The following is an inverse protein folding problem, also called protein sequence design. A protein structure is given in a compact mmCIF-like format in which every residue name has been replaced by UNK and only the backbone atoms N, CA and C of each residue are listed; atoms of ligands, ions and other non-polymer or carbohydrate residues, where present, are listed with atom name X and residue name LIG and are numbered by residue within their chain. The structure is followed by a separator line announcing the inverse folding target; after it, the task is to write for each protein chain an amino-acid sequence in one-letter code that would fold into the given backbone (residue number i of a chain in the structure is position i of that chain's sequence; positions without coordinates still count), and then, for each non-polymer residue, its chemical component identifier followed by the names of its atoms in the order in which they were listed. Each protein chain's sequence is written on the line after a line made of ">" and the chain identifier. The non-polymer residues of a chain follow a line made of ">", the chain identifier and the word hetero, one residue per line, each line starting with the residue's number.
data_IF_355709192925
#
_entry.id   IF_355709192925
#
_cell.length_a   1.000
_cell.length_b   1.000
_cell.length_c   1.000
_cell.angle_alpha   90.00
_cell.angle_beta   90.00
_cell.angle_gamma   90.00
#
_symmetry.space_group_name_H-M   'P 1'
#
loop_
_entity.id
_entity.type
_entity.pdbx_description
1 polymer ?
#
# COMPACT_ATOMS: atom_id res chain seq x y z
N UNK A 1 -22.15 5.98 -21.56
CA UNK A 1 -20.73 5.31 -21.33
C UNK A 1 -19.20 6.29 -21.10
N UNK A 2 -19.56 6.88 -22.03
CA UNK A 2 -18.22 8.83 -21.72
C UNK A 2 -18.35 8.55 -20.54
N UNK A 3 -19.83 9.22 -19.80
CA UNK A 3 -19.54 10.44 -18.70
C UNK A 3 -19.05 9.19 -17.16
N UNK A 4 -18.99 7.98 -17.55
CA UNK A 4 -18.54 7.19 -16.44
C UNK A 4 -16.41 7.03 -16.03
N UNK A 5 -16.66 7.13 -17.53
CA UNK A 5 -15.17 6.77 -17.61
C UNK A 5 -14.31 8.61 -17.40
N UNK A 6 -14.74 9.36 -17.72
CA UNK A 6 -14.45 10.74 -17.40
C UNK A 6 -14.56 10.58 -15.98
N UNK A 7 -15.32 10.64 -15.28
CA UNK A 7 -15.84 10.59 -13.77
C UNK A 7 -14.72 9.75 -13.32
N UNK A 8 -14.17 8.92 -13.64
CA UNK A 8 -13.54 7.91 -12.68
C UNK A 8 -12.18 8.49 -13.15
N UNK A 9 -12.19 9.22 -14.00
CA UNK A 9 -10.48 9.33 -14.60
C UNK A 9 -10.21 10.45 -13.85
N UNK A 10 -11.28 11.68 -13.58
CA UNK A 10 -11.39 12.85 -12.72
C UNK A 10 -10.98 12.44 -11.35
N UNK A 11 -11.22 11.52 -10.87
CA UNK A 11 -11.11 10.87 -9.52
C UNK A 11 -9.64 10.58 -9.07
N UNK A 12 -9.14 9.55 -10.22
CA UNK A 12 -7.83 9.28 -10.22
C UNK A 12 -6.64 10.27 -10.35
N UNK A 13 -7.24 11.62 -11.36
CA UNK A 13 -6.38 12.30 -10.86
C UNK A 13 -6.05 13.30 -9.73
N UNK A 14 -7.41 13.47 -9.68
CA UNK A 14 -7.76 13.99 -8.24
C UNK A 14 -6.61 12.94 -6.79
N UNK A 15 -6.93 11.99 -7.21
CA UNK A 15 -6.38 11.03 -6.03
C UNK A 15 -4.34 11.59 -5.87
N UNK A 16 -4.48 10.81 -7.30
CA UNK A 16 -2.38 11.42 -7.49
C UNK A 16 -1.85 12.41 -7.02
N UNK A 17 -2.83 13.75 -7.30
CA UNK A 17 -2.71 14.99 -7.05
C UNK A 17 -2.57 15.41 -5.45
N UNK A 18 -3.61 14.74 -4.77
CA UNK A 18 -3.38 14.87 -3.21
C UNK A 18 -2.38 13.91 -3.09
N UNK A 19 -2.10 13.02 -3.54
CA UNK A 19 -0.47 11.88 -2.93
C UNK A 19 0.91 12.48 -3.24
N UNK A 20 0.87 13.49 -4.49
CA UNK A 20 1.71 14.55 -4.33
C UNK A 20 1.82 16.02 -3.47
N UNK A 21 1.09 16.54 -3.14
CA UNK A 21 0.53 17.57 -2.71
C UNK A 21 0.98 17.22 -1.04
N UNK A 22 0.27 16.26 -0.41
CA UNK A 22 0.47 16.27 0.92
C UNK A 22 1.62 16.26 1.12
N UNK A 23 2.83 15.30 0.92
CA UNK A 23 4.42 15.45 1.14
C UNK A 23 5.15 16.87 0.76
N UNK A 24 5.01 17.29 0.22
CA UNK A 24 5.01 19.12 -0.43
C UNK A 24 4.90 19.71 0.68
N UNK A 25 3.18 19.83 2.07
CA UNK A 25 3.09 20.20 2.65
C UNK A 25 3.37 20.17 3.68
N UNK A 26 3.56 18.74 3.68
CA UNK A 26 4.13 17.95 5.45
C UNK A 26 5.73 18.45 6.16
N UNK A 27 6.53 17.85 4.36
CA UNK A 27 7.91 17.83 4.20
C UNK A 27 8.48 19.26 4.83
N UNK A 28 8.44 20.33 4.68
CA UNK A 28 9.11 21.29 5.09
C UNK A 28 8.22 21.38 7.01
N UNK A 29 7.46 21.31 7.63
CA UNK A 29 7.06 20.68 8.54
C UNK A 29 7.86 20.26 9.23
N UNK A 30 7.82 19.01 9.13
CA UNK A 30 8.56 17.93 9.33
C UNK A 30 9.47 17.77 9.82
N UNK A 31 10.37 18.74 8.58
CA UNK A 31 12.04 19.27 8.42
C UNK A 31 12.33 20.37 9.43
N UNK A 32 11.30 21.29 10.07
CA UNK A 32 11.78 22.19 11.00
C UNK A 32 11.67 21.66 12.35
N UNK A 33 10.77 20.44 12.67
CA UNK A 33 10.62 19.68 13.82
C UNK A 33 11.36 18.86 14.50
N UNK A 34 11.85 17.88 12.88
CA UNK A 34 12.53 16.59 13.42
C UNK A 34 14.04 17.20 13.19
N UNK A 35 14.43 18.14 12.53
CA UNK A 35 15.42 18.54 12.13
C UNK A 35 16.23 17.24 10.84
N UNK A 36 17.10 17.44 10.45
CA UNK A 36 18.20 16.70 9.15
C UNK A 36 18.39 15.44 9.52
N UNK A 37 19.20 14.90 10.63
CA UNK A 37 18.98 13.97 11.23
C UNK A 37 18.01 13.14 11.72
N UNK A 38 17.24 13.24 12.36
CA UNK A 38 15.53 12.30 12.87
C UNK A 38 14.71 11.65 11.39
N UNK A 39 15.05 13.21 10.85
CA UNK A 39 14.32 12.85 9.22
C UNK A 39 15.69 12.06 8.25
N UNK A 40 16.46 11.75 8.35
CA UNK A 40 17.57 10.93 7.68
C UNK A 40 17.00 9.14 8.68
N UNK A 41 17.19 9.17 9.49
CA UNK A 41 16.88 8.13 10.06
C UNK A 41 15.52 7.44 9.82
N UNK A 42 14.76 7.99 9.78
CA UNK A 42 13.08 8.01 9.46
C UNK A 42 13.36 7.15 8.12
N UNK A 43 13.78 8.01 7.34
CA UNK A 43 14.18 7.99 5.59
C UNK A 43 14.54 6.53 5.43
N UNK A 44 15.80 6.45 5.92
CA UNK A 44 16.38 4.90 6.13
C UNK A 44 15.54 4.01 6.48
N UNK A 45 14.76 3.87 7.67
CA UNK A 45 14.35 3.09 8.63
C UNK A 45 13.01 2.25 7.11
N UNK A 46 12.43 3.63 6.82
CA UNK A 46 11.07 3.59 6.13
C UNK A 46 11.70 2.90 4.57
N UNK A 47 12.48 3.00 4.27
CA UNK A 47 13.90 2.74 2.80
C UNK A 47 13.84 0.97 2.66
N UNK A 48 14.39 0.53 4.15
CA UNK A 48 14.28 -0.66 4.37
C UNK A 48 13.09 -1.41 4.27
N UNK A 49 12.03 -0.82 5.10
CA UNK A 49 10.23 -1.38 5.56
C UNK A 49 9.69 -1.26 3.96
N UNK A 50 10.13 -0.58 3.29
CA UNK A 50 9.48 -0.74 1.63
C UNK A 50 10.40 -1.85 1.13
N UNK A 51 11.37 -2.42 0.86
CA UNK A 51 11.86 -3.31 0.33
C UNK A 51 11.11 -4.48 0.71
N UNK A 52 10.99 -4.86 2.31
CA UNK A 52 10.18 -5.83 2.79
C UNK A 52 8.63 -5.32 2.03
N UNK A 53 7.86 -4.65 1.73
CA UNK A 53 6.44 -4.57 1.65
C UNK A 53 6.51 -4.51 -0.18
N UNK A 54 7.80 -4.10 -0.75
CA UNK A 54 7.64 -4.79 -2.11
C UNK A 54 7.85 -6.66 -2.16
N UNK A 55 8.61 -7.19 -1.67
CA UNK A 55 8.39 -8.91 -1.76
C UNK A 55 6.48 -8.94 -0.93
N UNK A 56 5.89 -8.19 0.01
CA UNK A 56 4.61 -8.66 0.50
C UNK A 56 3.88 -8.22 -0.81
N UNK A 57 3.86 -7.47 -1.58
CA UNK A 57 3.05 -7.28 -3.24
C UNK A 57 3.16 -7.36 -3.85
N UNK A 58 4.25 -8.85 -4.03
CA UNK A 58 4.93 -8.65 -5.44
C UNK A 58 3.23 -9.29 -6.35
N UNK A 59 3.55 -8.88 -7.40
CA UNK A 59 2.61 -9.40 -8.34
C UNK A 59 1.08 -8.86 -8.39
N UNK A 60 0.76 -8.94 -6.56
CA UNK A 60 -0.76 -8.87 -6.30
C UNK A 60 -1.38 -7.47 -7.20
N UNK A 61 -0.74 -6.10 -6.79
CA UNK A 61 -0.95 -5.09 -7.57
C UNK A 61 -1.56 -5.25 -9.07
N UNK A 62 -0.75 -5.90 -9.67
CA UNK A 62 -1.30 -5.76 -10.66
C UNK A 62 -1.82 -6.73 -11.23
N UNK A 63 -1.75 -8.22 -10.95
CA UNK A 63 -2.53 -9.45 -10.82
C UNK A 63 -3.92 -9.60 -10.76
N UNK A 64 -3.91 -8.54 -9.12
CA UNK A 64 -5.39 -8.33 -8.54
C UNK A 64 -6.02 -7.93 -9.12
N UNK A 65 -5.83 -6.29 -9.77
CA UNK A 65 -6.42 -5.67 -10.43
C UNK A 65 -6.56 -6.02 -11.94
N UNK A 66 -6.03 -6.92 -12.78
CA UNK A 66 -6.06 -7.28 -14.24
C UNK A 66 -7.20 -8.10 -13.72
N UNK A 67 -6.98 -9.26 -13.06
CA UNK A 67 -7.66 -10.70 -12.47
C UNK A 67 -9.55 -9.92 -12.78
N UNK A 68 -9.67 -8.80 -11.70
CA UNK A 68 -10.98 -8.78 -10.90
C UNK A 68 -11.28 -7.82 -12.04
N UNK A 69 -10.66 -6.86 -12.32
CA UNK A 69 -11.41 -6.79 -13.68
C UNK A 69 -12.37 -7.14 -14.87
N UNK A 70 -11.04 -8.22 -15.35
CA UNK A 70 -11.77 -9.78 -16.24
C UNK A 70 -13.01 -10.21 -15.80
N UNK A 71 -12.77 -10.48 -13.99
CA UNK A 71 -13.97 -11.71 -13.58
C UNK A 71 -15.28 -10.63 -13.09
N UNK A 72 -15.21 -8.99 -13.23
CA UNK A 72 -16.26 -8.66 -12.45
C UNK A 72 -17.72 -8.68 -13.21
N UNK A 73 -17.50 -9.21 -14.45
CA UNK A 73 -18.83 -8.98 -14.92
C UNK A 73 -20.07 -10.54 -15.02
N UNK A 74 -19.07 -11.38 -14.69
CA UNK A 74 -19.27 -13.23 -14.68
C UNK A 74 -20.01 -13.42 -13.54
N UNK A 75 -20.16 -12.55 -12.51
CA UNK A 75 -21.30 -12.45 -11.19
C UNK A 75 -20.45 -12.60 -9.76
N UNK A 76 -21.21 -12.36 -8.96
CA UNK A 76 -20.85 -12.12 -7.79
C UNK A 76 -19.91 -13.35 -7.05
N UNK A 77 -20.65 -14.51 -7.07
CA UNK A 77 -19.89 -15.89 -6.88
C UNK A 77 -18.13 -15.99 -7.30
N UNK A 78 -18.29 -15.59 -8.46
CA UNK A 78 -16.84 -15.92 -9.19
C UNK A 78 -15.91 -14.58 -8.97
N UNK A 79 -16.17 -13.46 -8.69
CA UNK A 79 -15.74 -12.45 -8.07
C UNK A 79 -15.46 -12.87 -6.28
N UNK A 80 -16.08 -13.48 -5.75
CA UNK A 80 -15.87 -13.79 -4.29
C UNK A 80 -14.73 -14.58 -4.42
N UNK A 81 -15.05 -15.71 -5.03
CA UNK A 81 -14.08 -16.80 -4.65
C UNK A 81 -12.61 -16.17 -5.63
N UNK A 82 -12.63 -15.57 -6.65
CA UNK A 82 -11.02 -14.89 -6.53
C UNK A 82 -10.80 -14.07 -5.74
N UNK A 83 -11.63 -12.87 -5.49
CA UNK A 83 -10.50 -12.25 -4.10
C UNK A 83 -10.15 -12.50 -3.05
N UNK A 84 -11.14 -13.66 -2.83
CA UNK A 84 -10.43 -14.90 -1.47
C UNK A 84 -9.11 -15.43 -1.93
N UNK A 85 -8.95 -15.73 -3.27
CA UNK A 85 -7.73 -16.31 -3.68
C UNK A 85 -6.59 -15.69 -4.15
N UNK A 86 -6.83 -14.46 -4.16
CA UNK A 86 -5.64 -13.34 -4.12
C UNK A 86 -5.08 -13.16 -2.76
N UNK A 87 -6.34 -12.61 -2.08
CA UNK A 87 -6.19 -11.98 -0.61
C UNK A 87 -5.71 -13.29 -0.05
N UNK A 88 -5.85 -14.76 0.17
CA UNK A 88 -4.94 -15.48 0.78
C UNK A 88 -3.55 -15.38 0.40
N UNK A 89 -3.15 -15.10 -0.77
CA UNK A 89 -2.08 -14.89 -1.13
C UNK A 89 -1.18 -13.96 -0.68
N UNK A 90 -2.00 -12.77 -0.82
CA UNK A 90 -1.44 -11.37 0.14
C UNK A 90 -1.52 -11.84 1.62
N UNK A 91 -1.91 -12.30 2.35
CA UNK A 91 -2.02 -12.82 3.21
C UNK A 91 -0.98 -13.22 4.20
N UNK A 92 -0.54 -14.60 3.35
CA UNK A 92 0.24 -15.90 3.45
C UNK A 92 2.06 -14.63 2.88
N UNK A 93 2.29 -14.00 2.04
CA UNK A 93 3.09 -13.03 1.91
C UNK A 93 3.06 -12.58 3.02
N UNK A 94 2.28 -11.65 3.24
CA UNK A 94 2.58 -10.57 4.18
C UNK A 94 2.80 -11.24 5.52
N UNK A 95 2.55 -12.46 6.27
CA UNK A 95 2.87 -12.95 7.26
C UNK A 95 4.45 -13.65 7.02
N UNK A 96 4.70 -13.83 5.87
CA UNK A 96 6.03 -14.51 5.91
C UNK A 96 7.11 -13.10 5.69
N UNK A 97 6.52 -11.87 4.99
CA UNK A 97 7.74 -11.09 4.68
C UNK A 97 7.52 -10.50 6.53
N UNK A 98 6.75 -10.46 7.06
CA UNK A 98 6.80 -9.76 8.61
C UNK A 98 7.32 -10.71 9.17
N UNK A 99 7.00 -12.16 9.28
CA UNK A 99 8.43 -12.76 9.70
C UNK A 99 9.71 -12.43 9.47
N UNK A 100 9.79 -12.41 8.51
CA UNK A 100 11.54 -11.75 8.03
C UNK A 100 11.73 -10.46 7.98
N UNK A 101 10.66 -9.65 8.04
CA UNK A 101 11.20 -8.56 9.09
C UNK A 101 11.72 -8.70 10.65
N UNK A 102 10.82 -9.06 10.89
CA UNK A 102 10.92 -9.39 12.71
C UNK A 102 12.32 -9.93 13.18
N UNK A 103 12.77 -11.11 12.43
CA UNK A 103 13.93 -11.78 12.22
C UNK A 103 15.29 -10.75 11.57
N UNK A 104 15.15 -9.61 10.78
CA UNK A 104 15.70 -8.90 10.39
C UNK A 104 16.26 -7.97 11.82
N UNK A 105 14.82 -7.50 12.76
CA UNK A 105 15.17 -6.70 13.89
C UNK A 105 15.95 -6.98 14.89
N UNK A 106 15.60 -8.41 15.31
CA UNK A 106 15.68 -9.33 16.05
C UNK A 106 17.67 -9.73 16.21
N UNK A 107 18.09 -10.12 14.73
CA UNK A 107 19.42 -10.52 14.40
C UNK A 107 20.55 -9.33 14.60
N UNK A 108 19.98 -7.81 15.50
CA UNK A 108 20.41 -6.77 15.42
C UNK A 108 21.45 -6.31 14.16
N UNK A 109 20.87 -6.27 12.67
CA UNK A 109 21.10 -5.52 11.63
C UNK A 109 20.65 -4.46 11.35
N UNK A 110 20.62 -3.79 13.14
CA UNK A 110 19.78 -2.27 12.61
C UNK A 110 20.43 -1.47 13.52
N UNK A 111 20.91 -0.15 13.35
CA UNK A 111 21.14 0.72 14.34
C UNK A 111 20.36 1.34 14.93
N UNK A 112 19.04 1.46 14.35
CA UNK A 112 17.68 2.37 14.97
C UNK A 112 16.64 1.59 14.88
N UNK A 113 16.82 0.45 16.17
CA UNK A 113 15.78 -0.67 16.48
C UNK A 113 14.59 -0.12 16.34
N UNK A 114 14.81 1.31 17.55
CA UNK A 114 12.85 1.40 18.36
C UNK A 114 12.15 2.64 17.00
N UNK A 115 12.87 2.95 15.54
CA UNK A 115 12.19 3.33 15.16
C UNK A 115 12.27 2.76 14.04
N UNK A 116 12.53 1.71 13.69
CA UNK A 116 12.85 0.72 12.07
C UNK A 116 11.59 -0.41 13.38
N UNK A 117 10.75 -0.83 14.65
CA UNK A 117 10.04 -1.20 14.72
C UNK A 117 8.82 -0.47 14.55
N UNK A 118 8.62 0.95 14.85
CA UNK A 118 7.78 1.48 14.19
C UNK A 118 7.37 1.39 12.54
N UNK A 119 8.25 0.96 11.75
CA UNK A 119 7.86 0.56 10.71
C UNK A 119 7.13 -0.49 10.28
N UNK A 120 6.44 -1.76 11.06
CA UNK A 120 5.68 -2.61 11.27
C UNK A 120 4.34 -2.21 11.15
N UNK A 121 3.98 -1.00 11.40
CA UNK A 121 2.55 -0.48 11.33
C UNK A 121 2.37 -0.45 9.68
N UNK A 122 3.80 -0.09 8.64
CA UNK A 122 3.64 0.12 7.00
C UNK A 122 3.28 -1.23 6.31
N UNK A 123 3.79 -2.14 7.59
CA UNK A 123 3.80 -3.60 6.83
C UNK A 123 2.45 -4.11 7.03
N UNK A 124 1.73 -3.91 8.32
CA UNK A 124 0.72 -4.00 8.59
C UNK A 124 -0.15 -3.53 7.92
N UNK A 125 -0.13 -2.15 7.99
CA UNK A 125 -1.27 -1.65 7.16
C UNK A 125 -1.45 -2.04 5.19
N UNK A 126 -0.35 -2.20 4.34
CA UNK A 126 -0.34 -3.14 3.29
C UNK A 126 -1.00 -4.49 3.48
N UNK A 127 -0.57 -4.99 4.50
CA UNK A 127 -1.13 -6.36 4.55
C UNK A 127 -2.72 -6.26 4.49
N UNK A 128 -3.39 -5.66 4.89
CA UNK A 128 -4.59 -5.35 5.23
C UNK A 128 -5.34 -4.64 3.98
N UNK A 129 -4.53 -3.59 3.11
CA UNK A 129 -4.56 -2.87 1.92
C UNK A 129 -5.18 -3.92 0.73
N UNK A 130 -6.31 -3.64 0.38
CA UNK A 130 -7.30 -4.27 -0.70
C UNK A 130 -7.49 -3.05 -2.17
N UNK A 131 -6.72 -1.87 -1.91
CA UNK A 131 -6.78 -1.01 -2.90
C UNK A 131 -6.85 -1.41 -4.64
N UNK A 132 -6.15 -2.61 -4.77
CA UNK A 132 -5.94 -3.08 -6.10
C UNK A 132 -7.35 -4.07 -6.63
N UNK A 133 -8.22 -4.55 -5.84
CA UNK A 133 -9.33 -4.62 -5.72
C UNK A 133 -10.42 -3.99 -6.07
N UNK A 134 -10.46 -2.31 -5.49
CA UNK A 134 -11.13 -1.26 -5.59
C UNK A 134 -10.64 -0.77 -7.56
N UNK A 135 -9.16 -0.99 -7.92
CA UNK A 135 -9.01 -0.73 -8.82
C UNK A 135 -9.68 -1.46 -10.22
N UNK A 136 -9.70 -2.78 -9.44
CA UNK A 136 -9.87 -3.58 -10.85
C UNK A 136 -11.60 -3.38 -10.77
N UNK A 137 -12.32 -2.93 -9.91
CA UNK A 137 -13.34 -2.94 -10.11
C UNK A 137 -14.22 -1.03 -10.67
N UNK A 138 -13.04 -0.14 -10.90
CA UNK A 138 -13.24 0.99 -11.61
C UNK A 138 -13.95 2.00 -10.76
N UNK A 139 -13.76 1.22 -8.94
CA UNK A 139 -14.65 1.82 -8.21
C UNK A 139 -13.75 2.93 -7.36
N UNK A 140 -13.04 3.91 -7.74
CA UNK A 140 -11.91 5.36 -7.40
C UNK A 140 -13.20 5.72 -6.24
N UNK A 141 -13.64 5.83 -6.30
CA UNK A 141 -14.81 6.94 -4.94
C UNK A 141 -14.49 6.17 -3.53
N UNK A 142 -14.15 5.01 -3.52
CA UNK A 142 -13.91 3.67 -2.80
C UNK A 142 -12.50 4.34 -1.59
N UNK A 143 -11.65 4.27 -3.09
CA UNK A 143 -10.11 4.52 -2.68
C UNK A 143 -9.78 5.84 -2.29
N UNK A 144 -10.63 7.11 -2.94
CA UNK A 144 -10.60 8.18 -2.70
C UNK A 144 -10.90 8.76 -1.15
N UNK A 145 -12.10 7.94 -0.67
CA UNK A 145 -12.13 7.97 0.93
C UNK A 145 -11.71 7.26 1.61
N UNK A 146 -11.32 6.58 1.84
CA UNK A 146 -10.73 5.82 2.54
C UNK A 146 -8.90 5.89 2.93
N UNK A 147 -8.34 7.31 1.71
CA UNK A 147 -6.79 7.15 1.45
C UNK A 147 -6.54 8.30 1.66
N UNK A 148 -8.13 9.35 2.49
CA UNK A 148 -7.60 10.75 2.19
C UNK A 148 -7.87 10.88 3.86
#
# INVERSE_FOLDING_TARGET
>A
MSNKISKNLAYNMGYQLIGIAAPLITSPYLSRILGAENLGIHSFTMSVALYFMMFMLLGIANYGNRTIATVKREGKDILSKTFWSIYSIQLIMSILVTIAYLAYLYLGAVHYKVIAILQLFLLLSNAVDITWFFYGLENFKQIVFRNT
#
